data_IF_052561276102
#
_entry.id   IF_052561276102
#
_cell.length_a   1.000
_cell.length_b   1.000
_cell.length_c   1.000
_cell.angle_alpha   90.00
_cell.angle_beta   90.00
_cell.angle_gamma   90.00
#
_symmetry.space_group_name_H-M   'P 1'
#
loop_
_entity.id
_entity.type
_entity.pdbx_description
1 polymer ?
#
# COMPACT_ATOMS: atom_id res chain seq x y z
N UNK A 1 9.88 -35.58 -13.82
CA UNK A 1 9.12 -34.71 -12.88
C UNK A 1 9.80 -33.36 -12.92
N UNK A 2 9.18 -32.41 -13.42
CA UNK A 2 9.50 -31.29 -14.20
C UNK A 2 10.03 -30.23 -12.82
N UNK A 3 11.40 -30.07 -12.66
CA UNK A 3 11.87 -29.08 -11.58
C UNK A 3 11.08 -28.12 -11.39
N UNK A 4 10.05 -27.47 -10.57
CA UNK A 4 10.06 -26.01 -10.56
C UNK A 4 11.21 -24.89 -10.11
N UNK A 5 11.51 -24.51 -11.28
CA UNK A 5 13.28 -24.14 -11.43
C UNK A 5 12.36 -22.39 -11.31
N UNK A 6 11.41 -21.74 -11.06
CA UNK A 6 10.93 -20.39 -11.36
C UNK A 6 10.10 -19.91 -10.00
N UNK A 7 10.51 -20.11 -8.97
CA UNK A 7 9.97 -20.28 -7.98
C UNK A 7 11.06 -18.99 -7.43
N UNK A 8 10.83 -18.15 -7.19
CA UNK A 8 11.72 -16.53 -6.95
C UNK A 8 11.40 -16.66 -5.33
N UNK A 9 11.89 -16.61 -4.46
CA UNK A 9 11.87 -16.72 -2.75
C UNK A 9 12.26 -15.43 -2.51
N UNK A 10 11.62 -14.49 -1.72
CA UNK A 10 12.25 -13.42 -0.98
C UNK A 10 12.13 -13.81 0.66
N UNK A 11 12.77 -13.07 1.64
CA UNK A 11 12.95 -13.40 2.88
C UNK A 11 12.62 -12.20 3.04
N UNK A 12 11.22 -12.26 4.16
CA UNK A 12 10.86 -10.70 5.09
C UNK A 12 11.55 -10.64 6.12
N UNK A 13 11.75 -10.08 6.79
CA UNK A 13 12.80 -9.60 8.14
C UNK A 13 11.75 -9.67 9.44
N UNK A 14 10.33 -9.69 9.00
CA UNK A 14 9.10 -10.33 9.79
C UNK A 14 8.25 -10.95 9.44
N UNK A 15 6.92 -11.30 10.42
CA UNK A 15 6.40 -11.70 9.67
C UNK A 15 5.28 -10.98 9.04
N UNK A 16 4.43 -10.93 7.88
CA UNK A 16 3.63 -10.01 7.50
C UNK A 16 2.25 -10.65 7.56
N UNK A 17 1.05 -10.82 6.86
CA UNK A 17 -0.01 -10.62 6.84
C UNK A 17 -0.84 -11.20 5.62
N UNK A 18 -2.07 -11.24 5.39
CA UNK A 18 -2.65 -11.04 3.80
C UNK A 18 -3.09 -10.04 3.52
N UNK A 19 -3.54 -8.92 4.54
CA UNK A 19 -3.69 -7.78 3.99
C UNK A 19 -2.50 -6.36 4.23
N UNK A 20 -1.39 -7.16 4.05
CA UNK A 20 -0.29 -6.61 4.14
C UNK A 20 0.28 -6.45 2.93
N UNK A 21 -0.91 -7.24 1.84
CA UNK A 21 0.12 -6.96 -0.01
C UNK A 21 -1.01 -6.04 -0.27
N UNK A 22 -0.11 -5.63 -1.64
CA UNK A 22 -1.29 -4.50 -2.28
C UNK A 22 -0.65 -4.81 -3.67
N UNK A 23 -1.27 -4.81 -4.57
CA UNK A 23 -1.39 -5.01 -6.22
C UNK A 23 -1.26 -2.96 -6.61
N UNK A 24 -0.12 -3.24 -6.89
CA UNK A 24 0.17 -1.92 -8.28
C UNK A 24 -0.20 -1.71 -9.63
N UNK A 25 -1.12 -1.50 -10.16
CA UNK A 25 -1.57 -2.11 -11.36
C UNK A 25 -1.25 -0.74 -12.54
N UNK A 26 -0.27 -0.44 -12.73
CA UNK A 26 0.52 1.11 -13.53
C UNK A 26 -0.70 0.74 -14.73
N UNK A 27 -0.45 2.32 -15.36
CA UNK A 27 -1.42 2.85 -17.02
C UNK A 27 -1.38 1.89 -17.92
N UNK A 28 0.53 1.30 -17.67
CA UNK A 28 0.92 0.72 -19.19
C UNK A 28 0.42 -1.01 -19.16
N UNK A 29 -0.41 -1.26 -18.06
CA UNK A 29 -0.59 -2.99 -17.88
C UNK A 29 0.32 -3.01 -16.97
N UNK A 30 1.39 -2.95 -16.67
CA UNK A 30 2.62 -3.58 -15.81
C UNK A 30 1.92 -3.27 -14.01
N UNK A 31 2.27 -4.82 -13.55
CA UNK A 31 2.13 -5.01 -12.42
C UNK A 31 3.49 -5.18 -11.08
N UNK A 32 3.12 -4.21 -10.39
CA UNK A 32 4.22 -4.22 -9.00
C UNK A 32 3.35 -4.78 -7.52
N UNK A 33 4.20 -5.02 -7.09
CA UNK A 33 3.62 -5.74 -5.90
C UNK A 33 4.16 -5.32 -4.27
N UNK A 34 3.04 -4.48 -3.86
CA UNK A 34 4.00 -3.65 -2.61
C UNK A 34 3.79 -5.24 -1.44
N UNK A 35 4.77 -5.29 -0.35
CA UNK A 35 4.66 -6.10 0.75
C UNK A 35 5.01 -5.69 1.77
N UNK A 36 4.00 -5.59 2.79
CA UNK A 36 4.77 -4.68 4.18
C UNK A 36 4.71 -5.86 5.82
N UNK A 37 6.08 -6.01 5.93
CA UNK A 37 6.15 -6.76 7.28
C UNK A 37 5.39 -5.99 8.49
N UNK A 38 5.34 -7.18 9.41
CA UNK A 38 5.30 -5.93 10.57
C UNK A 38 6.09 -5.29 11.46
N UNK A 39 7.10 -5.56 11.11
CA UNK A 39 8.10 -4.41 11.89
C UNK A 39 8.33 -3.17 10.70
N UNK A 40 7.63 -3.11 10.09
CA UNK A 40 7.32 -1.83 9.25
C UNK A 40 8.57 -1.75 7.78
N UNK A 41 9.45 -2.91 7.45
CA UNK A 41 9.84 -2.91 6.06
C UNK A 41 8.72 -3.46 5.13
N UNK A 42 8.92 -2.46 3.72
CA UNK A 42 7.59 -2.56 2.71
C UNK A 42 9.18 -2.78 1.48
N UNK A 43 8.52 -4.01 1.13
CA UNK A 43 9.29 -4.29 -0.43
C UNK A 43 8.47 -4.11 -1.73
N UNK A 44 9.03 -3.87 -2.44
CA UNK A 44 8.30 -3.49 -3.81
C UNK A 44 8.87 -4.60 -4.96
N UNK A 45 7.88 -5.48 -5.08
CA UNK A 45 8.32 -6.62 -6.32
C UNK A 45 7.76 -6.03 -7.49
N UNK A 46 8.79 -6.71 -8.29
CA UNK A 46 8.37 -6.72 -10.13
C UNK A 46 9.25 -7.14 -10.61
N UNK A 47 8.68 -7.47 -11.96
CA UNK A 47 9.14 -8.22 -13.44
C UNK A 47 10.11 -6.76 -13.99
N UNK A 48 11.76 -6.71 -14.37
CA UNK A 48 12.33 -5.85 -14.89
C UNK A 48 12.77 -6.27 -16.46
N UNK A 49 12.55 -6.21 -17.69
CA UNK A 49 12.86 -6.76 -19.00
C UNK A 49 14.22 -6.39 -18.87
N UNK A 50 15.13 -7.83 -19.41
CA UNK A 50 16.78 -7.78 -19.40
C UNK A 50 16.89 -7.08 -21.20
N UNK A 51 17.80 -6.63 -21.51
CA UNK A 51 18.39 -6.44 -22.50
C UNK A 51 17.92 -7.49 -23.78
N UNK A 52 18.58 -8.90 -23.05
CA UNK A 52 17.93 -10.11 -23.74
C UNK A 52 16.26 -10.28 -23.67
N UNK A 53 15.29 -9.46 -23.39
CA UNK A 53 13.97 -10.03 -23.26
C UNK A 53 13.57 -10.81 -22.35
N UNK A 54 14.60 -11.00 -21.31
CA UNK A 54 14.09 -12.09 -20.22
C UNK A 54 13.40 -10.77 -19.49
N UNK A 55 12.33 -11.87 -18.60
CA UNK A 55 12.08 -11.39 -17.08
C UNK A 55 12.46 -11.69 -16.28
N UNK A 56 13.01 -10.66 -15.32
CA UNK A 56 13.76 -11.28 -14.31
C UNK A 56 12.47 -9.84 -12.91
N UNK A 57 12.58 -11.03 -11.83
CA UNK A 57 12.32 -10.75 -10.83
C UNK A 57 13.17 -9.68 -10.18
N UNK A 58 13.07 -8.82 -9.73
CA UNK A 58 13.27 -7.22 -8.55
C UNK A 58 12.46 -7.64 -7.56
N UNK A 59 13.35 -7.08 -6.27
CA UNK A 59 12.76 -6.98 -4.89
C UNK A 59 13.57 -5.88 -4.30
N UNK A 60 12.81 -4.41 -3.80
CA UNK A 60 13.52 -3.71 -3.51
C UNK A 60 12.52 -3.18 -1.92
N UNK A 61 13.26 -2.77 -1.19
CA UNK A 61 13.07 -1.89 0.24
C UNK A 61 12.75 -0.38 -0.17
N UNK A 62 11.50 -0.52 0.15
CA UNK A 62 10.91 1.10 0.02
C UNK A 62 10.61 2.05 1.32
N UNK A 63 11.45 2.79 1.58
CA UNK A 63 11.18 3.67 2.91
C UNK A 63 10.30 4.41 3.02
N UNK A 64 9.26 3.99 3.44
CA UNK A 64 8.15 5.35 3.77
C UNK A 64 8.50 6.02 4.72
N UNK A 65 7.83 7.41 4.76
CA UNK A 65 7.78 8.47 6.19
C UNK A 65 7.00 8.09 7.05
N UNK A 66 6.69 8.53 8.18
CA UNK A 66 6.26 8.92 9.00
C UNK A 66 5.92 7.53 9.28
N UNK A 67 6.63 6.34 9.59
CA UNK A 67 6.28 4.83 10.47
C UNK A 67 7.21 5.17 11.50
N UNK A 68 6.31 5.19 12.31
CA UNK A 68 7.80 5.52 14.04
C UNK A 68 8.37 4.10 14.29
N UNK A 69 9.36 4.22 15.04
CA UNK A 69 10.10 2.97 15.21
C UNK A 69 9.30 1.81 16.06
N UNK A 70 8.37 1.92 16.96
CA UNK A 70 7.66 0.85 17.58
C UNK A 70 6.44 0.61 17.12
N UNK A 71 5.99 1.20 15.86
CA UNK A 71 4.83 1.17 15.02
C UNK A 71 4.79 -0.64 14.27
N UNK A 72 3.45 -1.45 14.54
CA UNK A 72 3.46 -2.02 13.58
C UNK A 72 2.29 -1.88 12.55
N UNK A 73 3.04 -2.61 11.03
CA UNK A 73 1.93 -2.20 9.82
C UNK A 73 0.70 -3.37 10.07
N UNK A 74 -0.19 -3.22 9.78
CA UNK A 74 -1.62 -4.01 10.23
C UNK A 74 -1.94 -4.00 8.73
N UNK A 75 -2.48 -3.18 7.53
CA UNK A 75 -2.38 -3.33 6.60
C UNK A 75 -2.29 -2.39 5.84
N UNK A 76 -2.39 -2.82 4.18
CA UNK A 76 -2.03 -2.22 3.45
C UNK A 76 -2.81 -2.22 2.25
N UNK A 77 -2.88 -0.95 1.29
CA UNK A 77 -3.69 -0.80 0.07
C UNK A 77 -3.17 0.71 -0.79
N UNK A 78 -3.62 -0.23 -2.29
CA UNK A 78 -2.95 0.69 -3.05
C UNK A 78 -4.40 0.90 -4.32
N UNK A 79 -4.13 2.12 -4.97
CA UNK A 79 -5.20 2.11 -5.93
C UNK A 79 -3.84 3.32 -6.49
N UNK A 80 -4.53 3.45 -8.43
CA UNK A 80 -4.23 4.24 -9.23
C UNK A 80 -5.28 5.01 -9.04
N UNK A 81 -5.57 6.30 -9.33
CA UNK A 81 -6.51 7.38 -9.70
C UNK A 81 -6.91 7.47 -11.07
N UNK A 82 -5.90 7.28 -11.56
CA UNK A 82 -6.00 7.48 -13.26
C UNK A 82 -6.06 5.99 -14.34
N UNK A 83 -6.58 6.50 -15.05
CA UNK A 83 -6.36 4.66 -16.00
C UNK A 83 -5.41 5.10 -17.06
N UNK A 84 -5.10 6.21 -17.15
CA UNK A 84 -3.80 6.86 -18.13
C UNK A 84 -2.41 7.10 -18.17
N UNK A 85 -2.62 7.68 -17.10
CA UNK A 85 -1.49 8.35 -15.26
C UNK A 85 -1.33 7.16 -14.84
N UNK A 86 -0.11 7.55 -13.83
CA UNK A 86 0.34 6.90 -12.94
C UNK A 86 -0.01 7.44 -11.53
N UNK A 87 -1.42 7.53 -11.29
CA UNK A 87 -1.58 8.61 -10.13
C UNK A 87 -2.01 7.44 -8.75
N UNK A 88 -0.93 7.23 -8.06
CA UNK A 88 -1.21 6.23 -6.83
C UNK A 88 -1.47 7.40 -6.08
N UNK A 89 -2.04 6.34 -5.09
CA UNK A 89 -2.30 6.72 -3.29
C UNK A 89 -2.09 5.02 -3.44
N UNK A 90 -1.30 5.30 -1.95
CA UNK A 90 -1.16 4.16 -0.93
C UNK A 90 -1.51 4.42 0.61
N UNK A 91 -2.36 3.77 0.99
CA UNK A 91 -2.81 3.59 2.78
C UNK A 91 -2.52 2.68 3.42
N UNK A 92 -1.38 3.21 4.70
CA UNK A 92 -0.63 2.16 5.40
C UNK A 92 -1.34 2.64 6.80
N UNK A 93 -1.79 1.17 7.28
CA UNK A 93 -2.42 1.13 8.51
C UNK A 93 -1.13 0.79 9.36
N UNK A 94 -1.77 1.71 10.49
CA UNK A 94 -0.13 1.75 11.52
C UNK A 94 -0.98 1.54 13.30
N UNK A 95 -0.53 0.34 13.87
CA UNK A 95 -0.70 0.46 15.56
C UNK A 95 0.92 1.08 16.32
N UNK A 96 0.60 1.65 17.31
CA UNK A 96 1.74 2.16 18.58
C UNK A 96 0.86 1.87 19.48
N UNK A 97 2.06 1.02 19.94
CA UNK A 97 1.77 1.16 21.94
C UNK A 97 2.39 2.64 22.60
N UNK A 98 1.43 3.30 23.25
CA UNK A 98 1.46 4.56 23.88
C UNK A 98 2.62 4.08 25.02
N UNK A 99 3.44 5.25 25.16
CA UNK A 99 4.06 5.16 26.15
C UNK A 99 3.60 5.52 27.75
N UNK A 100 2.44 6.05 27.60
CA UNK A 100 1.76 6.32 28.96
C UNK A 100 1.44 5.20 29.45
N UNK A 101 1.15 5.46 30.99
CA UNK A 101 1.26 4.14 32.04
C UNK A 101 -0.51 3.86 31.91
N UNK A 102 -1.37 4.32 31.17
CA UNK A 102 -2.89 3.70 30.54
C UNK A 102 -2.55 2.17 29.81
N UNK A 103 -1.63 2.41 28.82
CA UNK A 103 -1.52 1.16 27.98
C UNK A 103 -2.48 1.59 26.65
N UNK A 104 -2.49 3.05 26.16
CA UNK A 104 -3.68 2.70 25.18
C UNK A 104 -3.20 2.67 23.85
N UNK A 105 -3.80 1.85 23.17
CA UNK A 105 -3.19 1.82 21.61
C UNK A 105 -3.81 2.98 20.76
N UNK A 106 -2.12 3.97 19.76
CA UNK A 106 -2.47 4.90 18.89
C UNK A 106 -2.49 3.99 17.58
N UNK A 107 -3.60 4.12 17.10
CA UNK A 107 -3.96 4.08 16.06
C UNK A 107 -3.89 5.08 14.77
N UNK A 108 -3.64 4.67 13.58
CA UNK A 108 -3.02 5.49 12.39
C UNK A 108 -2.94 5.29 10.99
N UNK A 109 -3.71 5.86 10.27
CA UNK A 109 -3.47 5.72 8.92
C UNK A 109 -2.71 7.01 8.20
N UNK A 110 -1.64 6.18 7.35
CA UNK A 110 -1.06 7.31 6.48
C UNK A 110 -1.28 7.09 5.17
N UNK A 111 -1.50 7.76 4.88
CA UNK A 111 -1.99 8.19 2.86
C UNK A 111 -0.50 9.20 2.44
N UNK A 112 -0.52 7.86 1.65
CA UNK A 112 0.39 8.69 0.58
C UNK A 112 0.28 8.51 -0.92
N UNK A 113 0.85 9.58 -1.36
CA UNK A 113 0.12 10.19 -2.64
C UNK A 113 1.03 10.90 -3.89
N UNK A 114 1.43 11.07 -4.57
CA UNK A 114 2.55 11.86 -5.88
C UNK A 114 1.71 13.01 -5.85
N UNK A 115 2.61 14.41 -5.35
CA UNK A 115 2.11 15.33 -5.94
C UNK A 115 3.00 16.79 -6.86
N UNK A 116 3.76 15.62 -7.80
CA UNK A 116 4.24 16.14 -9.08
C UNK A 116 3.51 15.07 -10.45
N UNK A 117 3.24 15.69 -11.62
CA UNK A 117 2.82 15.13 -12.01
C UNK A 117 4.37 14.80 -13.13
N UNK A 118 4.52 13.77 -12.69
CA UNK A 118 5.59 12.74 -13.33
C UNK A 118 5.46 11.59 -14.56
N UNK A 119 5.80 11.73 -15.58
CA UNK A 119 5.54 10.38 -16.81
C UNK A 119 6.09 8.86 -16.27
N UNK A 120 7.00 9.19 -15.76
CA UNK A 120 7.61 7.87 -14.40
C UNK A 120 6.99 7.59 -13.31
N UNK A 121 6.66 6.37 -13.33
CA UNK A 121 6.11 5.87 -11.83
C UNK A 121 7.40 5.92 -10.97
N UNK A 122 7.39 6.69 -9.81
CA UNK A 122 8.54 6.96 -8.96
C UNK A 122 7.84 6.33 -7.68
N UNK A 123 7.80 5.21 -7.23
CA UNK A 123 7.19 5.08 -5.64
C UNK A 123 8.07 5.23 -4.24
N UNK A 124 9.22 5.81 -4.56
CA UNK A 124 10.47 6.44 -3.83
C UNK A 124 9.61 8.16 -3.10
N UNK A 125 9.16 8.97 -4.47
CA UNK A 125 8.54 10.27 -4.44
C UNK A 125 6.92 9.98 -3.92
N UNK A 126 6.29 9.17 -3.99
CA UNK A 126 5.00 8.51 -3.41
C UNK A 126 5.35 8.68 -1.57
N UNK A 127 5.88 7.62 -1.62
CA UNK A 127 6.81 6.87 -0.04
C UNK A 127 6.74 8.43 1.25
N UNK A 128 7.39 8.87 0.42
CA UNK A 128 8.05 10.78 0.85
C UNK A 128 6.66 11.79 1.16
N UNK A 129 5.71 11.29 0.26
CA UNK A 129 4.62 12.83 0.64
C UNK A 129 3.14 12.00 1.47
N UNK A 130 3.48 11.98 2.29
CA UNK A 130 2.22 11.52 3.60
C UNK A 130 1.45 12.37 4.56
N UNK A 131 0.03 12.15 4.20
CA UNK A 131 -1.02 12.42 5.29
C UNK A 131 -1.19 11.92 6.10
N UNK A 132 -1.29 11.82 7.32
CA UNK A 132 -1.75 11.11 8.57
C UNK A 132 -2.69 11.72 8.89
N UNK A 133 -3.40 10.67 9.69
CA UNK A 133 -4.92 10.65 9.98
C UNK A 133 -4.86 9.43 11.05
N UNK A 134 -5.40 9.95 12.41
CA UNK A 134 -5.60 9.29 14.00
C UNK A 134 -6.66 8.82 13.85
N UNK A 135 -6.77 7.60 13.96
CA UNK A 135 -8.06 6.38 13.86
C UNK A 135 -8.17 6.04 15.84
N UNK A 136 -9.68 6.36 15.63
CA UNK A 136 -10.28 5.90 17.15
C UNK A 136 -10.81 4.37 16.97
N UNK A 137 -10.16 3.76 16.28
CA UNK A 137 -10.46 2.58 16.13
C UNK A 137 -9.53 1.72 15.81
N UNK A 138 -9.29 0.14 16.00
CA UNK A 138 -8.28 -0.90 15.22
C UNK A 138 -8.40 -0.67 14.31
N UNK A 139 -7.57 -0.74 13.64
CA UNK A 139 -7.74 -0.94 11.90
C UNK A 139 -7.67 -2.26 11.74
N UNK A 140 -8.35 -3.19 11.20
CA UNK A 140 -8.20 -4.66 10.46
C UNK A 140 -7.25 -4.76 8.75
N UNK A 141 -8.35 -4.13 7.91
CA UNK A 141 -8.33 -3.98 6.49
C UNK A 141 -8.17 -2.95 6.11
N UNK A 142 -7.63 -2.33 5.31
CA UNK A 142 -7.65 -1.32 4.31
C UNK A 142 -8.05 -1.97 2.65
N UNK A 143 -9.15 -1.30 2.73
CA UNK A 143 -9.28 -1.36 1.18
C UNK A 143 -10.11 -0.25 0.17
N UNK A 144 -9.85 -0.16 -0.80
CA UNK A 144 -10.35 1.04 -1.46
C UNK A 144 -11.93 0.63 -2.36
N UNK A 145 -12.72 1.72 -2.85
CA UNK A 145 -14.02 1.81 -3.37
C UNK A 145 -14.15 2.74 -4.36
N UNK A 146 -14.85 2.66 -5.43
CA UNK A 146 -15.52 3.42 -6.45
C UNK A 146 -16.98 4.13 -5.24
N UNK A 147 -16.68 5.71 -5.41
CA UNK A 147 -17.63 6.38 -4.98
C UNK A 147 -18.88 6.65 -6.02
N UNK A 148 -19.64 6.53 -6.59
CA UNK A 148 -20.40 7.07 -8.00
C UNK A 148 -21.51 7.94 -7.23
N UNK A 149 -21.49 9.10 -7.73
CA UNK A 149 -23.09 10.01 -7.67
C UNK A 149 -23.60 10.01 -8.50
N UNK A 150 -24.87 9.74 -8.50
CA UNK A 150 -26.21 9.60 -9.82
C UNK A 150 -26.68 10.61 -9.54
N UNK A 151 -27.11 11.57 -10.71
CA UNK A 151 -28.61 12.52 -10.83
C UNK A 151 -28.65 11.93 -12.29
N UNK A 152 -30.40 12.03 -11.66
CA UNK A 152 -31.34 11.83 -13.10
C UNK A 152 -30.79 10.43 -13.56
N UNK A 153 -30.76 9.49 -12.75
CA UNK A 153 -30.21 8.12 -13.51
C UNK A 153 -29.14 7.94 -14.45
N UNK A 154 -28.15 9.08 -14.21
CA UNK A 154 -27.14 9.09 -15.28
C UNK A 154 -25.95 9.57 -13.87
N UNK A 155 -24.37 8.86 -14.46
CA UNK A 155 -23.51 9.03 -13.33
C UNK A 155 -23.00 10.28 -13.57
N UNK A 156 -22.87 11.25 -12.58
CA UNK A 156 -22.24 12.58 -12.49
C UNK A 156 -21.09 12.68 -12.27
N UNK A 157 -20.69 11.93 -11.09
CA UNK A 157 -18.79 11.39 -11.11
C UNK A 157 -18.59 10.73 -10.34
N UNK A 158 -17.67 10.35 -10.58
CA UNK A 158 -16.80 8.53 -10.05
C UNK A 158 -15.53 8.63 -9.51
N UNK A 159 -15.59 8.81 -8.33
CA UNK A 159 -14.09 8.92 -7.45
C UNK A 159 -13.84 7.89 -6.52
N UNK A 160 -13.03 7.73 -5.75
CA UNK A 160 -12.35 7.05 -5.81
C UNK A 160 -11.64 6.82 -3.98
N UNK A 161 -12.35 5.99 -2.67
CA UNK A 161 -11.66 6.97 -1.30
C UNK A 161 -11.59 5.28 -1.02
N UNK A 162 -10.79 5.71 0.10
CA UNK A 162 -10.20 4.71 0.97
C UNK A 162 -11.48 3.90 1.86
N UNK A 163 -11.42 2.80 2.80
CA UNK A 163 -12.37 2.36 3.23
C UNK A 163 -12.01 1.09 3.79
N UNK A 164 -12.29 0.89 5.98
CA UNK A 164 -11.53 0.28 6.59
C UNK A 164 -12.76 -0.94 7.32
N UNK A 165 -11.86 -1.89 7.14
CA UNK A 165 -12.75 -3.08 8.36
C UNK A 165 -12.69 -2.76 9.88
N UNK A 166 -12.98 -2.75 10.40
CA UNK A 166 -12.83 -2.30 12.29
C UNK A 166 -13.02 -3.64 12.60
N UNK A 167 -12.57 -4.15 13.99
CA UNK A 167 -12.77 -4.96 14.77
C UNK A 167 -13.72 -3.52 16.05
N UNK A 168 -14.93 -4.04 16.51
CA UNK A 168 -15.77 -3.28 17.39
C UNK A 168 -14.67 -3.50 18.89
N UNK A 169 -14.11 -3.09 19.15
CA UNK A 169 -13.84 -2.09 20.45
C UNK A 169 -15.01 -2.37 21.64
N UNK A 170 -15.42 -3.55 22.16
CA UNK A 170 -16.63 -3.86 23.37
C UNK A 170 -16.20 -2.97 24.61
#
# INVERSE_FOLDING_TARGET
MEQFRDAHFFYTPSQGNIYTIAELKLASGCKKLLVASLKREIFCFEYQESPSGTLMPTARDISFTYIPNAAEIISLDAFNKSTTSNEFVIGITIIKNSNDADSTLETYLNIYSEWEESEDFNIENIAQNCLTVELNFIPYKLCHTHLVTWKNDQIESKEVGSTYMSTSIN
#
